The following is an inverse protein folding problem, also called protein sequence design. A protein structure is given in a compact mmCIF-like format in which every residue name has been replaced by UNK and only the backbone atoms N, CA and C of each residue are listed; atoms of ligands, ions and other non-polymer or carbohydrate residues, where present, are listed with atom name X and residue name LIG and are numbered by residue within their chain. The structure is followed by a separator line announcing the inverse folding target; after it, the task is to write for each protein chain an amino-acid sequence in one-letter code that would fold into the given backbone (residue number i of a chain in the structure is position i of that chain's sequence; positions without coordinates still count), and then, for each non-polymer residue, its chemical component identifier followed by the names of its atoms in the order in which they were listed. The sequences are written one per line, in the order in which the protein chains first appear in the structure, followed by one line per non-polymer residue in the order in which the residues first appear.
data_IF_573833155408
#
_entry.id   IF_573833155408
#
_cell.length_a   1.000
_cell.length_b   1.000
_cell.length_c   1.000
_cell.angle_alpha   90.00
_cell.angle_beta   90.00
_cell.angle_gamma   90.00
#
_symmetry.space_group_name_H-M   'P 1'
#
loop_
_entity.id
_entity.type
_entity.pdbx_description
1 polymer ?
#
# COMPACT_ATOMS: atom_id res chain seq x y z
N UNK A 1 0.42 16.51 7.64
CA UNK A 1 -0.32 15.52 7.82
C UNK A 1 0.14 15.26 9.58
N UNK A 2 -0.51 15.11 10.37
CA UNK A 2 -0.49 14.69 11.51
C UNK A 2 -1.01 13.18 11.93
N UNK A 3 -0.43 12.47 12.46
CA UNK A 3 -0.75 10.69 12.93
C UNK A 3 -0.88 10.91 14.18
N UNK A 4 -1.81 10.47 15.15
CA UNK A 4 -1.98 10.71 16.59
C UNK A 4 -2.63 9.32 16.91
N UNK A 5 -1.33 8.71 17.71
CA UNK A 5 -1.82 7.49 18.50
C UNK A 5 -2.67 7.14 19.68
N UNK A 6 -3.79 6.81 19.07
CA UNK A 6 -4.70 6.49 20.37
C UNK A 6 -5.21 5.18 21.31
N UNK A 7 -4.78 5.13 22.64
CA UNK A 7 -5.31 4.17 23.42
C UNK A 7 -6.15 3.44 23.47
N UNK A 8 -6.48 2.56 23.54
CA UNK A 8 -7.78 1.20 23.55
C UNK A 8 -7.73 0.72 24.42
N UNK A 9 -8.73 -0.23 24.71
CA UNK A 9 -8.78 -1.35 25.44
C UNK A 9 -8.46 -2.70 24.45
N UNK A 10 -7.85 -3.02 23.34
CA UNK A 10 -8.04 -3.96 22.56
C UNK A 10 -8.54 -3.84 21.16
N UNK A 11 -8.44 -4.97 20.64
CA UNK A 11 -8.69 -5.46 19.45
C UNK A 11 -10.42 -5.04 19.15
N UNK A 12 -11.61 -5.32 20.14
CA UNK A 12 -12.77 -5.42 20.31
C UNK A 12 -13.16 -3.61 20.17
N UNK A 13 -12.18 -3.02 20.71
CA UNK A 13 -12.78 -1.65 20.72
C UNK A 13 -12.06 -0.79 19.47
N UNK A 14 -10.60 -1.11 18.99
CA UNK A 14 -10.21 -1.13 17.60
C UNK A 14 -11.55 -1.02 16.57
N UNK A 15 -11.46 -2.15 16.48
CA UNK A 15 -12.98 -2.89 15.40
C UNK A 15 -14.36 -2.15 15.44
N UNK A 16 -14.45 -1.77 16.41
CA UNK A 16 -15.95 -0.97 16.74
C UNK A 16 -15.75 0.51 16.39
N UNK A 17 -14.49 1.29 16.60
CA UNK A 17 -14.14 2.40 16.45
C UNK A 17 -13.99 2.40 14.72
N UNK A 18 -13.17 1.32 14.35
CA UNK A 18 -13.13 2.19 12.73
C UNK A 18 -14.25 1.59 12.10
N UNK A 19 -15.34 1.12 12.41
CA UNK A 19 -16.61 0.57 11.94
C UNK A 19 -17.48 1.74 11.62
N UNK A 20 -16.95 2.78 13.18
CA UNK A 20 -17.91 4.14 13.08
C UNK A 20 -17.44 5.14 11.83
N UNK A 21 -18.59 5.26 11.11
CA UNK A 21 -17.80 6.29 9.91
C UNK A 21 -17.70 7.69 10.44
N UNK A 22 -18.26 8.07 11.86
CA UNK A 22 -18.00 8.73 12.60
C UNK A 22 -17.21 9.33 13.53
N UNK A 23 -16.30 8.38 13.95
CA UNK A 23 -15.09 8.10 14.16
C UNK A 23 -14.16 8.59 13.53
N UNK A 24 -13.01 9.59 13.78
CA UNK A 24 -12.08 10.11 13.27
C UNK A 24 -11.24 9.01 13.11
N UNK A 25 -11.12 7.37 13.72
CA UNK A 25 -9.90 6.66 13.38
C UNK A 25 -10.23 6.22 12.34
N UNK A 26 -8.74 6.30 11.38
CA UNK A 26 -8.60 5.40 10.24
C UNK A 26 -8.15 4.50 10.08
N UNK A 27 -7.24 4.11 11.10
CA UNK A 27 -6.49 3.00 10.78
C UNK A 27 -6.32 2.43 12.61
N UNK A 28 -6.28 0.56 12.61
CA UNK A 28 -5.84 0.07 13.84
C UNK A 28 -5.51 -1.25 13.84
N UNK A 29 -4.89 -1.49 14.65
CA UNK A 29 -4.39 -3.16 14.72
C UNK A 29 -5.42 -4.24 15.16
N UNK A 30 -5.29 -4.80 14.79
CA UNK A 30 -6.20 -5.94 15.36
C UNK A 30 -5.91 -7.38 14.96
N UNK A 31 -5.63 -8.11 16.37
CA UNK A 31 -5.17 -9.40 15.99
C UNK A 31 -6.40 -10.46 15.35
N UNK A 32 -5.47 -11.03 14.01
CA UNK A 32 -6.40 -12.20 13.30
C UNK A 32 -6.83 -13.49 14.45
N UNK A 33 -8.25 -13.56 13.81
CA UNK A 33 -8.91 -14.49 14.70
C UNK A 33 -9.59 -14.05 15.78
N UNK A 34 -9.70 -12.37 16.25
CA UNK A 34 -10.44 -11.45 17.19
C UNK A 34 -12.11 -11.72 16.88
N UNK A 35 -12.40 -11.72 15.67
CA UNK A 35 -13.98 -11.30 14.88
C UNK A 35 -14.24 -12.18 14.06
N UNK A 36 -15.38 -12.58 14.00
CA UNK A 36 -16.06 -12.84 12.22
C UNK A 36 -16.56 -11.18 11.39
N UNK A 37 -15.80 -11.47 10.59
CA UNK A 37 -16.29 -10.30 9.87
C UNK A 37 -17.50 -9.98 9.52
N UNK A 38 -18.39 -11.06 9.61
CA UNK A 38 -19.73 -10.88 9.19
C UNK A 38 -20.90 -10.04 9.91
N UNK A 39 -21.51 -8.82 9.08
CA UNK A 39 -22.09 -7.94 9.33
C UNK A 39 -21.18 -6.34 9.43
N UNK A 40 -20.03 -6.34 9.60
CA UNK A 40 -19.01 -5.03 9.82
C UNK A 40 -18.65 -4.67 8.23
N UNK A 41 -19.22 -3.33 7.59
CA UNK A 41 -18.57 -3.30 6.59
C UNK A 41 -17.86 -1.75 6.67
N UNK A 42 -17.33 -1.57 5.50
CA UNK A 42 -16.84 -0.56 5.45
C UNK A 42 -14.73 -0.71 6.42
N UNK A 43 -14.28 -1.38 6.07
CA UNK A 43 -13.13 -2.15 6.61
C UNK A 43 -12.09 -2.73 5.71
N UNK A 44 -11.33 -2.66 5.52
CA UNK A 44 -10.08 -3.35 4.38
C UNK A 44 -9.29 -3.57 5.07
N UNK A 45 -8.55 -4.41 4.66
CA UNK A 45 -6.97 -5.24 5.07
C UNK A 45 -5.68 -4.45 4.40
N UNK A 46 -4.73 -3.96 5.06
CA UNK A 46 -3.41 -3.68 4.40
C UNK A 46 -2.36 -4.72 4.92
N UNK A 47 -2.76 -5.80 5.53
CA UNK A 47 -1.89 -6.89 5.74
C UNK A 47 -1.98 -7.22 7.23
N UNK A 48 -1.35 -8.48 7.52
CA UNK A 48 -0.74 -8.49 8.80
C UNK A 48 0.32 -8.29 8.91
N UNK A 49 1.12 -7.35 9.68
CA UNK A 49 2.93 -6.75 10.17
C UNK A 49 3.41 -7.11 10.71
N UNK A 50 2.66 -8.52 11.82
CA UNK A 50 3.49 -9.22 12.47
C UNK A 50 3.08 -10.25 13.53
N UNK A 51 4.16 -11.11 13.82
CA UNK A 51 3.33 -12.35 14.61
C UNK A 51 3.00 -12.03 15.95
N UNK A 52 2.03 -12.42 17.04
CA UNK A 52 1.93 -12.46 18.18
C UNK A 52 1.68 -13.60 18.79
N UNK A 53 2.74 -14.02 19.20
CA UNK A 53 2.71 -15.49 19.52
C UNK A 53 1.82 -16.00 20.57
N UNK A 54 0.95 -16.74 21.10
CA UNK A 54 0.04 -17.07 22.12
C UNK A 54 1.47 -17.94 23.23
N UNK A 55 1.52 -16.80 24.29
CA UNK A 55 2.31 -17.19 25.31
C UNK A 55 1.63 -18.01 26.88
N UNK A 56 1.76 -19.07 27.22
CA UNK A 56 1.36 -19.03 28.75
C UNK A 56 2.29 -19.32 29.43
N UNK A 57 2.35 -18.46 30.24
CA UNK A 57 4.00 -18.30 31.24
C UNK A 57 2.91 -19.14 32.19
N UNK A 58 3.79 -19.82 33.07
CA UNK A 58 3.37 -20.80 34.75
C UNK A 58 4.65 -20.36 35.64
N UNK A 59 3.96 -20.05 36.98
CA UNK A 59 5.24 -20.66 38.10
C UNK A 59 5.05 -22.12 38.68
N UNK A 60 6.10 -22.62 38.82
CA UNK A 60 6.03 -23.84 39.68
C UNK A 60 7.32 -24.82 39.17
N UNK A 61 7.29 -26.26 39.31
CA UNK A 61 8.33 -27.23 39.06
C UNK A 61 8.00 -27.09 37.39
N UNK A 62 9.48 -26.93 36.81
CA UNK A 62 9.37 -26.95 35.44
C UNK A 62 9.10 -28.21 34.35
N UNK A 63 7.96 -28.51 33.88
CA UNK A 63 7.63 -29.44 33.22
C UNK A 63 8.50 -29.82 31.60
N UNK A 64 9.65 -31.08 32.15
CA UNK A 64 10.24 -31.21 30.93
C UNK A 64 9.38 -31.78 30.20
N UNK A 65 9.68 -31.53 28.47
CA UNK A 65 9.06 -31.98 27.26
C UNK A 65 9.01 -33.05 27.17
N UNK A 66 10.54 -34.26 27.64
CA UNK A 66 10.23 -35.52 27.70
C UNK A 66 9.49 -36.63 28.61
N UNK A 67 8.36 -35.75 29.34
CA UNK A 67 7.20 -36.95 29.91
C UNK A 67 5.88 -37.23 29.17
N UNK A 68 5.76 -36.24 27.77
CA UNK A 68 4.96 -36.08 26.92
C UNK A 68 3.38 -36.78 26.33
N UNK A 69 3.96 -38.16 27.14
CA UNK A 69 2.77 -39.21 27.03
C UNK A 69 1.39 -38.73 28.15
N UNK A 70 1.51 -37.88 28.85
CA UNK A 70 0.85 -36.91 29.45
C UNK A 70 0.59 -35.88 28.90
N UNK A 71 0.62 -35.16 27.84
CA UNK A 71 0.22 -33.68 27.35
C UNK A 71 -0.65 -33.21 27.14
N UNK A 72 -2.02 -34.27 27.33
CA UNK A 72 -3.48 -33.36 28.44
C UNK A 72 -3.17 -32.35 29.67
N UNK A 73 -2.11 -32.65 30.28
CA UNK A 73 -1.49 -32.28 31.45
C UNK A 73 -1.02 -31.10 32.39
N UNK A 74 0.03 -30.86 30.75
CA UNK A 74 0.83 -29.18 31.68
C UNK A 74 -0.05 -27.98 31.75
N UNK A 75 -0.93 -27.56 30.89
CA UNK A 75 -2.10 -26.60 30.37
C UNK A 75 -2.80 -26.77 31.71
N UNK A 76 -3.40 -28.25 32.07
CA UNK A 76 -4.35 -28.54 32.55
C UNK A 76 -3.91 -28.71 33.88
N UNK A 77 -2.81 -29.11 34.21
CA UNK A 77 -1.82 -28.63 35.85
C UNK A 77 -2.27 -27.22 36.45
N UNK A 78 -1.87 -26.61 35.49
CA UNK A 78 -1.75 -25.57 35.88
C UNK A 78 -2.89 -24.59 36.02
N UNK A 79 -3.82 -24.87 35.27
CA UNK A 79 -5.52 -24.25 34.69
C UNK A 79 -5.88 -24.12 35.96
N UNK A 80 -5.69 -25.63 36.95
CA UNK A 80 -6.33 -25.91 38.24
C UNK A 80 -6.19 -24.42 39.36
N UNK A 81 -5.27 -24.33 38.88
CA UNK A 81 -4.56 -22.51 39.93
C UNK A 81 -5.64 -21.34 39.43
N UNK A 82 -5.19 -19.91 39.69
CA UNK A 82 -5.51 -18.44 39.40
C UNK A 82 -4.56 -18.41 38.02
N UNK A 83 -5.57 -18.61 36.87
CA UNK A 83 -4.49 -18.17 35.65
C UNK A 83 -5.41 -16.65 34.74
N UNK A 84 -4.60 -15.85 34.82
CA UNK A 84 -5.24 -14.89 33.63
C UNK A 84 -5.33 -15.16 32.18
N UNK A 85 -6.45 -14.63 31.72
CA UNK A 85 -6.73 -15.07 30.57
C UNK A 85 -6.83 -13.66 29.84
N UNK A 86 -5.82 -12.71 30.07
CA UNK A 86 -6.02 -10.84 29.59
C UNK A 86 -7.35 -10.05 30.29
N UNK A 87 -7.66 -9.23 29.85
CA UNK A 87 -8.38 -8.10 29.97
C UNK A 87 -9.85 -8.45 28.84
N UNK A 88 -11.06 -8.22 29.38
CA UNK A 88 -12.11 -8.48 28.51
C UNK A 88 -12.07 -7.41 26.92
N UNK A 89 -12.01 -7.32 26.01
CA UNK A 89 -12.39 -7.11 24.90
C UNK A 89 -10.27 -6.79 24.17
N UNK A 90 -9.63 -7.39 25.41
CA UNK A 90 -8.13 -7.22 24.57
C UNK A 90 -8.15 -8.83 23.35
N UNK A 91 -7.19 -8.42 22.64
CA UNK A 91 -6.99 -9.79 21.99
C UNK A 91 -6.36 -10.92 23.04
N UNK A 92 -4.98 -10.82 23.58
CA UNK A 92 -5.08 -11.63 24.32
C UNK A 92 -6.20 -12.75 24.84
N UNK A 93 -7.53 -11.78 25.64
CA UNK A 93 -8.65 -12.37 26.18
C UNK A 93 -9.72 -12.98 24.59
N UNK A 94 -9.34 -12.78 23.43
CA UNK A 94 -10.33 -13.60 22.59
C UNK A 94 -9.35 -14.80 22.32
N UNK A 95 -8.06 -14.63 22.02
CA UNK A 95 -7.09 -16.02 21.74
C UNK A 95 -7.20 -16.52 22.88
N UNK A 96 -7.20 -16.61 24.13
CA UNK A 96 -6.95 -17.81 25.30
C UNK A 96 -8.24 -18.14 25.25
N UNK A 97 -9.40 -17.34 25.12
CA UNK A 97 -10.52 -18.11 25.24
C UNK A 97 -10.89 -19.10 23.89
N UNK A 98 -10.64 -18.67 22.85
CA UNK A 98 -10.62 -19.65 21.65
C UNK A 98 -10.10 -20.59 21.93
N UNK A 99 -8.49 -20.84 22.04
CA UNK A 99 -7.81 -21.55 22.38
C UNK A 99 -8.40 -23.24 23.73
N UNK A 100 -8.57 -22.11 25.12
CA UNK A 100 -9.61 -22.81 25.63
C UNK A 100 -10.65 -23.53 25.47
N UNK A 101 -11.69 -23.12 24.70
CA UNK A 101 -12.56 -23.77 24.12
C UNK A 101 -12.26 -24.92 23.78
N UNK A 102 -11.62 -24.74 22.26
CA UNK A 102 -11.16 -26.16 21.14
C UNK A 102 -10.50 -26.96 22.17
N UNK A 103 -9.85 -26.87 23.33
CA UNK A 103 -9.15 -27.83 24.06
C UNK A 103 -10.11 -28.34 25.00
N UNK A 104 -11.07 -27.76 25.04
CA UNK A 104 -12.74 -28.35 26.38
C UNK A 104 -12.41 -27.92 27.90
N UNK A 105 -11.18 -27.13 27.92
CA UNK A 105 -10.67 -26.33 29.17
C UNK A 105 -11.48 -25.12 30.07
N UNK A 106 -12.23 -24.82 29.70
CA UNK A 106 -12.66 -23.51 29.91
C UNK A 106 -13.75 -23.64 31.41
N UNK A 107 -13.90 -24.98 31.37
CA UNK A 107 -14.45 -25.61 32.96
C UNK A 107 -13.80 -25.54 33.83
N UNK A 108 -12.27 -26.08 33.60
CA UNK A 108 -11.38 -26.30 34.77
C UNK A 108 -10.78 -25.22 35.52
N UNK A 109 -11.04 -24.63 35.25
CA UNK A 109 -10.14 -22.98 35.68
C UNK A 109 -10.12 -22.00 36.46
N UNK A 110 -9.82 -21.21 37.25
CA UNK A 110 -10.22 -19.94 38.02
C UNK A 110 -9.25 -19.18 37.24
N UNK A 111 -10.27 -18.42 36.30
CA UNK A 111 -9.88 -16.94 35.43
C UNK A 111 -9.69 -15.77 35.67
N UNK A 112 -9.11 -15.16 35.43
CA UNK A 112 -9.27 -13.94 35.98
C UNK A 112 -8.67 -13.07 34.65
N UNK A 113 -9.54 -11.53 34.42
CA UNK A 113 -9.11 -11.15 33.57
C UNK A 113 -8.17 -9.65 33.42
N UNK A 114 -7.04 -10.13 33.97
CA UNK A 114 -5.88 -8.91 34.16
C UNK A 114 -5.54 -7.87 32.89
N UNK A 115 -5.29 -6.86 32.58
CA UNK A 115 -4.22 -6.62 31.86
C UNK A 115 -3.09 -7.12 31.92
N UNK A 116 -2.48 -7.22 30.37
CA UNK A 116 -0.83 -7.94 30.55
C UNK A 116 -0.26 -7.34 31.85
N UNK A 117 0.01 -6.11 31.70
CA UNK A 117 0.99 -5.79 32.88
C UNK A 117 0.78 -6.16 34.45
N UNK A 118 -0.54 -5.98 34.37
CA UNK A 118 -0.71 -6.32 35.93
C UNK A 118 -0.96 -7.99 36.14
N UNK A 119 -1.15 -9.01 34.92
CA UNK A 119 -0.66 -10.23 34.43
C UNK A 119 0.97 -10.90 35.27
N UNK A 120 1.67 -9.71 34.43
CA UNK A 120 2.78 -10.54 34.26
C UNK A 120 3.42 -9.67 35.51
N UNK A 121 3.05 -8.69 36.34
CA UNK A 121 3.21 -8.81 37.87
C UNK A 121 3.19 -9.79 38.91
N UNK A 122 1.47 -9.93 38.99
CA UNK A 122 1.28 -11.04 39.74
C UNK A 122 1.46 -12.41 39.35
N UNK A 123 2.00 -12.07 38.50
CA UNK A 123 2.80 -13.48 38.25
C UNK A 123 4.49 -13.95 38.74
N UNK A 124 4.87 -12.84 38.79
CA UNK A 124 5.80 -12.62 39.29
C UNK A 124 6.31 -12.37 40.89
N UNK A 125 4.92 -11.77 41.55
CA UNK A 125 4.94 -11.91 42.76
C UNK A 125 3.84 -13.65 43.87
N UNK A 126 3.96 -14.16 42.23
CA UNK A 126 3.32 -15.73 42.98
C UNK A 126 1.77 -15.63 43.41
N UNK A 127 1.10 -14.78 43.16
CA UNK A 127 -0.21 -14.40 43.42
C UNK A 127 -0.99 -15.10 42.22
N UNK A 128 -1.05 -15.51 41.17
CA UNK A 128 -1.38 -16.12 40.46
C UNK A 128 -0.33 -17.65 39.74
N UNK A 129 -1.14 -18.48 39.35
CA UNK A 129 -0.16 -19.54 38.60
C UNK A 129 0.18 -19.39 37.22
N UNK A 130 -0.39 -19.49 36.47
CA UNK A 130 -0.04 -19.45 34.98
C UNK A 130 -1.23 -17.71 34.61
N UNK A 131 0.15 -17.17 32.70
CA UNK A 131 -1.01 -15.81 32.48
C UNK A 131 -0.62 -16.11 31.25
N UNK A 132 -1.94 -16.55 30.26
CA UNK A 132 -1.71 -16.01 29.05
C UNK A 132 -1.00 -14.50 28.34
N UNK A 133 -0.96 -14.34 27.60
CA UNK A 133 0.01 -12.98 27.00
C UNK A 133 -0.25 -13.43 25.36
N UNK A 134 -0.68 -12.59 24.40
CA UNK A 134 -0.12 -12.52 23.16
C UNK A 134 0.01 -11.05 22.68
N UNK A 135 1.29 -11.01 22.21
CA UNK A 135 2.22 -10.07 22.04
C UNK A 135 3.16 -10.29 21.13
N UNK A 136 4.11 -9.39 20.95
CA UNK A 136 5.25 -9.76 20.19
C UNK A 136 6.17 -10.17 20.91
N UNK A 137 7.07 -11.06 20.56
CA UNK A 137 8.77 -11.11 21.48
C UNK A 137 9.34 -9.78 21.91
N UNK A 138 9.82 -9.07 21.26
CA UNK A 138 10.48 -8.10 21.57
C UNK A 138 9.45 -6.90 22.78
N UNK A 139 8.45 -7.41 23.36
CA UNK A 139 7.23 -6.62 24.40
C UNK A 139 8.17 -6.70 25.06
N UNK A 140 7.70 -5.82 26.63
CA UNK A 140 8.41 -5.65 27.64
C UNK A 140 7.93 -6.67 28.58
N UNK A 141 6.18 -7.00 28.31
CA UNK A 141 5.90 -7.89 29.25
C UNK A 141 6.35 -9.50 29.43
N UNK A 142 6.66 -9.99 27.16
CA UNK A 142 6.64 -10.99 27.32
C UNK A 142 8.60 -10.95 27.84
N UNK A 143 9.48 -10.08 27.26
CA UNK A 143 11.05 -10.26 27.72
C UNK A 143 10.93 -10.03 29.25
N UNK A 144 10.54 -9.46 29.93
CA UNK A 144 10.29 -9.17 31.33
C UNK A 144 9.74 -11.01 31.94
N UNK A 145 8.97 -11.55 31.13
CA UNK A 145 9.10 -13.07 31.76
C UNK A 145 9.58 -14.13 31.00
N UNK A 146 10.31 -14.12 29.85
CA UNK A 146 11.57 -15.03 29.50
C UNK A 146 12.79 -14.46 29.81
N UNK A 147 13.20 -13.86 30.71
CA UNK A 147 13.89 -13.39 31.63
C UNK A 147 13.49 -13.87 33.07
N UNK A 148 12.95 -14.18 33.49
CA UNK A 148 12.72 -14.74 35.12
C UNK A 148 13.00 -15.93 35.10
N UNK A 149 13.98 -16.12 35.74
CA UNK A 149 14.06 -17.83 36.17
C UNK A 149 13.37 -18.93 37.18
N UNK A 150 12.85 -17.78 37.44
CA UNK A 150 11.35 -18.35 38.14
C UNK A 150 10.00 -19.07 37.17
N UNK A 151 10.01 -18.14 36.34
CA UNK A 151 9.11 -18.71 35.34
C UNK A 151 8.98 -18.98 34.71
N UNK A 152 8.25 -20.64 33.73
CA UNK A 152 8.54 -21.63 32.72
C UNK A 152 7.45 -21.10 31.51
N UNK A 153 8.09 -21.40 30.45
CA UNK A 153 6.95 -21.37 29.52
C UNK A 153 6.49 -22.55 28.92
N UNK A 154 5.13 -23.02 28.71
CA UNK A 154 4.51 -23.80 28.04
C UNK A 154 4.49 -24.13 26.62
N UNK A 155 5.16 -24.88 25.72
CA UNK A 155 5.14 -25.36 24.73
C UNK A 155 3.46 -26.10 23.90
N UNK A 156 3.15 -25.48 22.36
CA UNK A 156 2.13 -26.11 22.17
C UNK A 156 2.34 -27.17 21.78
N UNK A 157 2.74 -28.24 22.27
CA UNK A 157 2.42 -30.01 21.08
C UNK A 157 1.55 -30.30 20.24
N UNK A 158 0.07 -29.60 20.65
CA UNK A 158 -0.67 -30.18 19.33
C UNK A 158 -1.00 -28.67 18.55
N UNK A 159 0.59 -27.98 18.55
CA UNK A 159 0.36 -26.99 17.55
C UNK A 159 -0.40 -27.02 16.53
N UNK A 160 -0.07 -27.95 15.39
CA UNK A 160 -0.70 -28.61 14.13
C UNK A 160 -2.22 -28.87 14.04
N UNK A 161 -2.64 -29.21 15.32
CA UNK A 161 -4.45 -29.14 15.43
C UNK A 161 -5.11 -28.04 15.84
N UNK A 162 -4.02 -27.02 16.69
CA UNK A 162 -5.05 -25.65 16.79
C UNK A 162 -5.24 -25.41 15.12
N UNK A 163 -3.55 -25.19 14.78
CA UNK A 163 -3.84 -24.30 13.50
C UNK A 163 -4.71 -25.09 12.25
N UNK A 164 -4.92 -26.39 12.41
CA UNK A 164 -6.32 -26.88 11.58
C UNK A 164 -7.75 -26.26 12.16
N UNK A 165 -7.82 -26.43 13.47
CA UNK A 165 -9.28 -26.14 14.03
C UNK A 165 -9.81 -24.46 13.69
N UNK A 166 -8.42 -23.70 13.90
CA UNK A 166 -8.03 -22.27 13.99
C UNK A 166 -7.37 -21.95 12.78
N UNK A 167 -7.51 -21.53 11.39
CA UNK A 167 -6.92 -21.58 10.51
C UNK A 167 -6.09 -20.07 10.38
N UNK A 168 -6.17 -19.05 11.68
CA UNK A 168 -5.75 -17.98 11.09
C UNK A 168 -4.73 -18.29 12.15
N UNK A 169 -4.32 -18.91 12.43
CA UNK A 169 -3.14 -19.57 13.68
C UNK A 169 -1.98 -20.05 12.73
N UNK A 170 -0.84 -19.58 12.95
CA UNK A 170 0.51 -19.83 12.58
C UNK A 170 1.30 -20.53 13.28
N UNK A 171 2.35 -22.10 13.13
CA UNK A 171 3.02 -22.17 14.32
C UNK A 171 4.33 -22.08 13.64
N UNK A 172 5.04 -21.36 15.25
CA UNK A 172 6.58 -20.70 15.32
C UNK A 172 6.75 -21.76 16.28
N UNK A 173 8.45 -22.26 15.19
CA UNK A 173 9.32 -23.29 15.91
C UNK A 173 10.10 -22.68 16.87
N UNK A 174 10.45 -22.70 18.00
CA UNK A 174 11.70 -22.47 18.83
C UNK A 174 12.30 -23.58 18.94
N UNK A 175 13.83 -23.45 18.54
CA UNK A 175 14.87 -24.22 18.83
C UNK A 175 15.61 -24.08 20.08
N UNK A 176 16.14 -25.46 20.72
CA UNK A 176 16.81 -25.28 21.75
C UNK A 176 17.62 -23.99 22.15
N UNK A 177 17.38 -23.74 23.45
CA UNK A 177 18.39 -22.58 23.64
C UNK A 177 17.67 -21.14 22.99
N UNK A 178 17.18 -21.16 22.05
CA UNK A 178 16.87 -19.84 21.44
C UNK A 178 16.27 -18.64 22.00
N UNK A 179 15.79 -18.94 23.47
CA UNK A 179 15.46 -17.59 23.74
C UNK A 179 16.83 -17.42 24.99
N UNK A 180 17.58 -18.12 24.61
CA UNK A 180 18.83 -17.70 25.89
C UNK A 180 19.40 -19.02 26.05
N UNK A 181 20.66 -18.55 25.28
CA UNK A 181 21.87 -19.80 24.71
C UNK A 181 22.44 -20.13 26.10
N UNK A 182 23.10 -19.18 26.83
CA UNK A 182 23.73 -19.10 28.17
C UNK A 182 22.57 -19.69 29.25
N UNK A 183 21.43 -19.95 29.53
CA UNK A 183 20.36 -20.57 30.12
C UNK A 183 19.97 -21.71 29.79
N UNK A 184 20.33 -22.36 28.22
CA UNK A 184 19.52 -23.09 27.56
C UNK A 184 18.15 -23.43 27.53
N UNK A 185 17.95 -22.41 27.24
CA UNK A 185 16.23 -21.65 27.51
C UNK A 185 15.20 -21.67 25.84
N UNK A 186 14.68 -22.12 25.52
CA UNK A 186 13.98 -23.87 25.76
C UNK A 186 15.36 -24.75 25.97
N UNK A 187 14.72 -25.67 27.14
CA UNK A 187 16.00 -27.21 27.08
C UNK A 187 15.69 -28.09 26.06
N UNK A 188 14.76 -27.73 25.76
CA UNK A 188 14.34 -28.71 24.59
C UNK A 188 13.55 -28.02 23.26
N UNK A 189 13.42 -28.17 21.99
CA UNK A 189 12.62 -27.39 21.36
C UNK A 189 11.20 -27.38 21.17
N UNK A 190 10.21 -26.69 21.30
CA UNK A 190 9.64 -25.83 21.40
C UNK A 190 8.22 -25.52 20.42
N UNK A 191 6.92 -25.60 20.24
CA UNK A 191 6.62 -25.02 19.05
C UNK A 191 5.63 -24.23 20.25
N UNK A 192 5.31 -22.80 19.81
CA UNK A 192 4.04 -22.30 19.75
C UNK A 192 3.09 -22.05 18.92
N UNK A 193 1.80 -21.32 19.07
CA UNK A 193 0.78 -20.93 17.86
C UNK A 193 0.93 -19.70 18.16
N UNK A 194 0.54 -19.21 16.52
CA UNK A 194 0.66 -17.37 16.87
C UNK A 194 -0.12 -16.68 15.51
N UNK A 195 -1.17 -15.86 16.11
CA UNK A 195 -2.33 -14.86 15.95
C UNK A 195 -1.18 -13.67 14.33
N UNK A 196 -1.63 -13.16 13.83
CA UNK A 196 -0.91 -12.40 13.25
C UNK A 196 -1.65 -10.42 13.63
N UNK A 197 -1.17 -10.08 13.85
CA UNK A 197 -0.99 -8.33 14.05
C UNK A 197 -1.63 -7.73 12.51
N UNK A 198 -3.04 -7.43 11.64
CA UNK A 198 -3.76 -7.24 11.18
C UNK A 198 -3.83 -5.52 11.38
N UNK A 199 -3.07 -4.76 9.90
CA UNK A 199 -3.66 -3.38 10.14
C UNK A 199 -4.58 -2.85 9.21
N UNK A 200 -5.88 -2.68 10.06
CA UNK A 200 -7.37 -2.61 9.36
C UNK A 200 -7.25 -0.88 9.35
N UNK A 201 -7.79 -0.82 7.84
CA UNK A 201 -8.52 0.76 7.54
C UNK A 201 -9.70 0.57 7.08
N UNK A 202 -10.30 2.35 7.46
CA UNK A 202 -11.57 2.57 7.20
C UNK A 202 -11.41 2.80 5.72
N UNK A 203 -12.21 2.19 4.32
CA UNK A 203 -12.19 2.37 3.45
C UNK A 203 -12.23 3.61 2.40
N UNK A 204 -12.67 4.51 2.89
CA UNK A 204 -12.59 5.71 2.97
C UNK A 204 -11.16 6.99 3.03
N UNK A 205 -10.19 5.58 3.50
CA UNK A 205 -8.56 5.82 4.01
C UNK A 205 -8.04 6.22 2.70
N UNK A 206 -7.53 8.18 1.87
CA UNK A 206 -7.15 8.46 1.36
C UNK A 206 -5.85 7.38 0.74
N UNK A 207 -5.82 6.75 -0.62
CA UNK A 207 -4.45 5.14 -1.08
C UNK A 207 -3.23 5.81 -1.02
N UNK A 208 -2.79 7.47 -0.73
CA UNK A 208 -1.48 7.77 -0.64
C UNK A 208 -1.15 7.57 0.69
N UNK A 209 -2.14 7.58 1.97
CA UNK A 209 -2.12 7.06 3.01
C UNK A 209 -2.05 5.67 3.50
N UNK A 210 -2.61 4.36 2.97
CA UNK A 210 -2.75 3.48 3.35
C UNK A 210 -0.96 2.96 2.46
N UNK A 211 -0.74 3.77 1.66
CA UNK A 211 0.54 3.33 1.24
C UNK A 211 1.71 3.88 1.84
N UNK A 212 1.37 4.87 2.67
CA UNK A 212 2.81 5.30 3.96
C UNK A 212 2.29 4.41 4.72
N UNK A 213 1.57 3.39 5.28
CA UNK A 213 1.38 2.46 5.98
C UNK A 213 1.80 1.32 5.83
N UNK A 214 1.81 0.78 4.25
CA UNK A 214 2.37 -0.28 4.23
C UNK A 214 3.73 -0.01 3.94
N UNK A 215 4.44 1.20 3.15
CA UNK A 215 5.98 1.03 3.69
C UNK A 215 6.73 1.50 4.71
N UNK A 216 5.40 2.09 5.77
CA UNK A 216 6.26 1.58 7.27
C UNK A 216 6.34 0.28 7.52
N UNK A 217 4.97 -0.45 7.44
CA UNK A 217 5.07 -1.62 8.15
C UNK A 217 6.20 -2.55 7.66
N UNK A 218 6.42 -2.40 6.11
CA UNK A 218 7.84 -2.77 5.50
C UNK A 218 9.44 -2.28 6.16
N UNK A 219 9.24 -1.50 6.25
CA UNK A 219 10.54 -0.82 6.80
C UNK A 219 11.24 -1.14 8.41
N UNK A 220 9.68 -1.70 8.84
CA UNK A 220 9.71 -1.70 10.71
C UNK A 220 9.86 -3.06 10.65
N UNK A 221 8.81 -4.04 9.87
CA UNK A 221 8.45 -5.12 10.06
C UNK A 221 8.93 -6.22 9.54
N UNK A 222 9.28 -5.56 7.71
CA UNK A 222 10.14 -6.20 6.90
C UNK A 222 11.50 -6.88 7.34
N UNK A 223 12.05 -6.44 8.21
CA UNK A 223 13.28 -7.17 9.17
C UNK A 223 13.12 -8.10 9.33
N UNK A 224 14.57 -9.24 9.33
CA UNK A 224 14.17 -10.19 9.72
C UNK A 224 14.28 -10.38 11.54
N UNK A 225 13.58 -10.68 12.43
CA UNK A 225 12.85 -11.13 13.61
C UNK A 225 13.44 -12.44 13.94
N UNK A 226 12.89 -12.41 15.76
CA UNK A 226 13.22 -14.19 15.81
C UNK A 226 12.18 -15.08 14.89
N UNK A 227 11.42 -14.80 14.84
CA UNK A 227 10.07 -15.35 14.39
C UNK A 227 9.72 -15.08 12.68
N UNK A 228 10.14 -13.91 12.15
CA UNK A 228 9.98 -13.68 10.96
C UNK A 228 11.48 -13.49 10.03
N UNK A 229 11.03 -13.58 8.67
CA UNK A 229 12.06 -13.90 8.22
C UNK A 229 12.49 -12.55 7.42
N UNK A 230 13.32 -12.06 6.68
CA UNK A 230 13.67 -10.89 6.00
C UNK A 230 12.40 -11.17 4.99
N UNK A 231 11.97 -9.71 4.76
CA UNK A 231 10.84 -9.38 3.56
C UNK A 231 9.17 -10.71 3.72
N UNK A 232 8.89 -11.18 5.13
CA UNK A 232 8.01 -11.74 5.05
C UNK A 232 6.63 -11.07 5.43
N UNK A 233 7.22 -9.78 6.14
CA UNK A 233 6.13 -8.74 6.35
C UNK A 233 5.75 -7.35 5.61
N UNK A 234 4.97 -6.80 5.40
CA UNK A 234 3.66 -7.08 5.52
C UNK A 234 3.28 -8.19 4.58
N UNK A 235 2.52 -9.21 4.77
CA UNK A 235 1.85 -10.49 4.52
C UNK A 235 0.59 -10.69 4.22
N UNK A 236 0.02 -10.84 3.29
CA UNK A 236 -1.42 -10.76 2.74
C UNK A 236 -1.62 -12.13 2.42
N UNK A 237 -2.49 -12.99 3.55
CA UNK A 237 -3.17 -14.29 2.92
C UNK A 237 -4.57 -15.15 4.02
N UNK A 238 -4.45 -14.43 5.22
CA UNK A 238 -5.18 -14.71 6.32
C UNK A 238 -5.83 -13.56 6.99
N UNK A 239 -6.71 -12.59 6.26
CA UNK A 239 -7.47 -11.61 6.90
C UNK A 239 -8.75 -12.10 6.56
N UNK A 240 -9.51 -12.26 7.47
CA UNK A 240 -11.31 -12.26 7.13
C UNK A 240 -11.71 -10.99 7.05
N UNK A 241 -11.14 -9.71 6.35
CA UNK A 241 -11.27 -8.36 5.66
C UNK A 241 -10.82 -8.46 4.35
N UNK A 242 -11.57 -8.10 3.49
CA UNK A 242 -11.11 -7.48 2.43
C UNK A 242 -9.99 -6.83 2.13
N UNK A 243 -9.44 -7.22 1.18
CA UNK A 243 -7.70 -6.80 1.22
C UNK A 243 -8.12 -5.03 -0.11
N UNK A 244 -7.60 -4.22 0.87
CA UNK A 244 -7.37 -2.23 -0.01
C UNK A 244 -6.84 -2.59 -1.47
N UNK A 245 -7.24 -2.53 -2.69
CA UNK A 245 -6.71 -2.21 -3.76
C UNK A 245 -5.08 -1.74 -4.04
N UNK A 246 -4.84 -0.93 -2.56
CA UNK A 246 -3.76 -1.05 -2.47
C UNK A 246 -2.38 -1.37 -2.37
N UNK A 247 -3.31 -2.02 -1.08
CA UNK A 247 -2.80 -3.43 -0.44
C UNK A 247 -2.30 -4.48 -1.52
N UNK A 248 -3.10 -4.77 -2.41
CA UNK A 248 -3.16 -5.79 -3.07
C UNK A 248 -2.15 -5.68 -4.45
N UNK A 249 -2.34 -3.75 -4.82
CA UNK A 249 -1.41 -3.40 -5.72
C UNK A 249 0.42 -3.33 -5.40
N UNK A 250 0.28 -2.84 -3.60
CA UNK A 250 1.40 -3.08 -3.25
C UNK A 250 2.22 -4.68 -2.84
N UNK A 251 1.54 -5.74 -2.47
CA UNK A 251 1.94 -6.69 -2.91
C UNK A 251 2.59 -6.99 -4.24
N UNK A 252 2.11 -6.80 -5.49
CA UNK A 252 2.45 -7.56 -6.81
C UNK A 252 3.55 -6.52 -7.09
N UNK A 253 3.36 -5.58 -7.01
CA UNK A 253 4.47 -4.73 -7.82
C UNK A 253 5.35 -3.89 -6.62
N UNK A 254 5.26 -4.04 -5.61
CA UNK A 254 6.38 -3.43 -4.69
C UNK A 254 5.82 -1.80 -4.64
N UNK A 255 6.97 -1.14 -3.87
CA UNK A 255 6.94 0.21 -3.81
C UNK A 255 6.94 0.83 -5.48
N UNK A 256 6.74 2.12 -6.18
CA UNK A 256 6.48 2.73 -6.96
C UNK A 256 8.23 3.21 -7.34
N UNK A 257 8.88 2.69 -8.34
CA UNK A 257 9.93 3.03 -8.79
C UNK A 257 10.78 4.58 -8.41
N UNK A 258 9.92 5.01 -8.84
CA UNK A 258 9.65 6.85 -8.43
C UNK A 258 9.75 6.86 -7.43
N UNK A 259 9.77 6.61 -6.23
CA UNK A 259 9.53 6.54 -4.74
C UNK A 259 11.44 6.26 -4.16
N UNK A 260 11.94 5.84 -4.96
CA UNK A 260 13.88 5.68 -4.50
C UNK A 260 14.39 7.22 -4.98
N UNK A 261 14.11 7.89 -5.79
CA UNK A 261 14.37 9.24 -6.33
C UNK A 261 13.68 10.30 -5.96
N UNK A 262 12.50 10.05 -5.22
CA UNK A 262 12.14 11.65 -5.00
C UNK A 262 10.97 11.03 -3.63
N UNK A 263 10.39 12.22 -3.18
CA UNK A 263 9.64 12.18 -2.00
C UNK A 263 8.27 12.00 -2.11
N UNK A 264 7.71 11.14 -1.26
CA UNK A 264 6.10 10.25 -1.74
C UNK A 264 5.22 11.26 -2.51
N UNK A 265 5.15 12.46 -2.23
CA UNK A 265 4.15 13.61 -2.59
C UNK A 265 4.58 13.51 -4.29
N UNK A 266 5.57 14.13 -4.39
CA UNK A 266 6.23 14.31 -6.02
C UNK A 266 5.77 12.92 -6.96
N UNK A 267 6.54 11.53 -6.02
CA UNK A 267 6.55 10.52 -7.01
C UNK A 267 4.94 10.08 -7.44
N UNK A 268 4.20 10.28 -5.88
CA UNK A 268 2.50 10.28 -6.52
C UNK A 268 1.93 11.27 -7.70
N UNK A 269 2.55 12.27 -7.16
CA UNK A 269 1.84 13.66 -8.52
C UNK A 269 1.97 13.10 -10.14
N UNK A 270 3.61 12.82 -10.07
CA UNK A 270 4.32 12.64 -11.02
C UNK A 270 3.43 11.19 -11.60
N UNK A 271 3.90 10.06 -11.04
CA UNK A 271 2.53 8.72 -11.65
C UNK A 271 1.15 8.91 -11.56
N UNK A 272 0.32 9.74 -11.62
CA UNK A 272 -0.38 10.43 -11.92
C UNK A 272 -0.75 11.06 -12.82
N UNK A 273 0.03 11.95 -12.90
CA UNK A 273 -0.25 13.36 -13.86
C UNK A 273 0.53 12.37 -15.65
N UNK A 274 1.74 11.61 -14.93
CA UNK A 274 1.69 10.76 -16.88
C UNK A 274 0.05 10.17 -17.57
N UNK A 275 -0.45 9.55 -16.39
CA UNK A 275 -1.40 8.94 -17.44
C UNK A 275 -2.62 10.35 -17.85
N UNK A 276 -2.27 10.80 -17.04
CA UNK A 276 -3.25 12.14 -17.52
C UNK A 276 -2.98 12.64 -18.66
N UNK A 277 -1.66 13.51 -18.51
CA UNK A 277 -1.22 13.92 -19.46
C UNK A 277 -0.83 13.63 -21.23
N UNK A 278 -0.36 12.14 -20.77
CA UNK A 278 -0.58 11.07 -21.76
C UNK A 278 -1.16 11.19 -23.38
N UNK A 279 -2.44 10.90 -23.07
CA UNK A 279 -3.04 11.33 -24.21
C UNK A 279 -3.40 13.00 -24.49
N UNK A 280 -3.14 13.99 -24.05
CA UNK A 280 -3.20 15.25 -24.00
C UNK A 280 -1.94 15.42 -24.95
N UNK A 281 -0.54 15.01 -25.17
CA UNK A 281 0.48 15.11 -25.36
C UNK A 281 0.34 14.13 -26.74
N UNK A 282 -0.48 12.99 -26.75
CA UNK A 282 -0.40 12.35 -28.18
C UNK A 282 -1.55 12.70 -29.31
N UNK A 283 -2.41 13.89 -28.62
CA UNK A 283 -3.28 14.91 -29.72
C UNK A 283 -2.50 16.33 -30.07
N UNK A 284 -1.52 16.28 -28.72
CA UNK A 284 -1.32 17.94 -28.97
C UNK A 284 0.27 17.62 -29.84
N UNK A 285 0.75 16.63 -29.53
CA UNK A 285 1.90 16.50 -30.69
C UNK A 285 1.56 16.74 -32.03
N UNK A 286 0.47 15.58 -32.62
CA UNK A 286 0.44 16.02 -34.34
C UNK A 286 -0.03 17.31 -34.33
N UNK A 287 -1.16 17.68 -33.72
CA UNK A 287 -1.47 19.19 -33.48
C UNK A 287 -0.61 20.25 -34.01
N UNK A 288 1.01 20.55 -32.90
CA UNK A 288 1.77 21.30 -32.79
C UNK A 288 2.64 20.92 -34.45
N UNK A 289 2.88 19.55 -34.77
CA UNK A 289 3.58 19.36 -35.86
C UNK A 289 3.03 19.62 -37.36
N UNK A 290 1.72 19.63 -36.95
CA UNK A 290 0.72 20.07 -38.20
C UNK A 290 0.38 21.60 -38.69
N UNK A 291 1.17 22.39 -37.50
CA UNK A 291 0.80 23.93 -37.60
C UNK A 291 1.70 25.01 -38.63
N UNK A 292 2.98 24.34 -39.32
CA UNK A 292 4.30 24.97 -40.16
C UNK A 292 3.18 24.48 -41.33
N UNK A 293 2.91 23.37 -41.38
CA UNK A 293 2.22 22.82 -42.91
C UNK A 293 0.89 23.61 -43.20
N UNK A 294 0.46 24.04 -41.94
CA UNK A 294 -1.26 25.00 -42.51
C UNK A 294 -0.83 26.39 -42.87
N UNK A 295 0.27 26.82 -42.23
CA UNK A 295 0.66 28.67 -42.42
C UNK A 295 1.46 28.38 -44.19
N UNK A 296 1.57 27.37 -44.30
CA UNK A 296 2.71 26.98 -45.63
C UNK A 296 1.44 26.86 -46.70
N UNK A 297 0.49 26.08 -46.28
CA UNK A 297 -0.42 25.79 -47.38
C UNK A 297 -1.44 26.71 -47.68
N UNK A 298 -1.54 27.93 -46.41
CA UNK A 298 -2.35 29.16 -46.47
C UNK A 298 -1.50 30.29 -47.71
N UNK A 299 -0.54 30.48 -47.16
CA UNK A 299 0.46 31.09 -48.24
C UNK A 299 0.78 30.83 -50.26
N UNK A 300 0.68 29.22 -49.56
CA UNK A 300 0.73 28.95 -51.30
C UNK A 300 -0.25 29.00 -52.06
N UNK A 301 -1.89 29.00 -51.35
CA UNK A 301 -2.93 29.35 -52.05
C UNK A 301 -3.30 30.91 -52.30
N UNK A 302 -2.48 31.60 -51.58
CA UNK A 302 -1.82 33.37 -52.02
C UNK A 302 -1.54 33.54 -53.10
N UNK A 303 -0.33 32.88 -53.46
CA UNK A 303 0.93 32.72 -54.38
C UNK A 303 0.21 32.32 -55.63
N UNK A 304 -0.40 30.92 -55.75
CA UNK A 304 -1.69 30.49 -56.84
C UNK A 304 -2.36 31.26 -57.70
N UNK A 305 -3.24 32.13 -56.29
CA UNK A 305 -4.23 33.05 -56.94
C UNK A 305 -3.47 34.29 -57.73
N UNK A 306 -2.43 34.79 -56.97
CA UNK A 306 -1.98 35.90 -57.75
C UNK A 306 -1.08 35.25 -58.97
N UNK A 307 -0.89 33.88 -59.22
CA UNK A 307 -0.31 33.48 -60.46
C UNK A 307 -1.25 33.49 -61.48
N UNK A 308 -2.53 32.89 -60.79
CA UNK A 308 -3.60 32.68 -62.09
C UNK A 308 -3.67 33.68 -62.61
N UNK A 309 -3.93 35.29 -61.67
CA UNK A 309 -4.76 36.30 -62.19
C UNK A 309 -3.37 36.80 -63.29
N UNK A 310 -2.32 36.78 -62.80
CA UNK A 310 -1.04 37.35 -64.06
C UNK A 310 -1.01 36.36 -65.44
N UNK A 311 -1.44 34.88 -65.41
CA UNK A 311 -1.27 34.17 -66.34
C UNK A 311 -2.79 34.65 -67.22
N UNK A 312 -4.14 34.82 -66.58
CA UNK A 312 -4.82 35.37 -67.18
C UNK A 312 -4.84 36.68 -67.68
N UNK A 313 -4.01 37.61 -67.10
CA UNK A 313 -3.85 38.71 -67.57
C UNK A 313 -2.68 39.10 -68.77
N UNK A 314 -1.80 37.73 -68.54
CA UNK A 314 -1.02 37.64 -69.83
C UNK A 314 -1.91 37.36 -71.51
N UNK A 315 -2.49 36.34 -71.16
CA UNK A 315 -3.50 35.60 -72.05
C UNK A 315 -4.28 37.05 -72.63
N UNK A 316 -5.55 37.71 -71.58
CA UNK A 316 -5.58 38.83 -72.54
C UNK A 316 -5.04 39.91 -73.05
N UNK A 317 -4.08 40.28 -72.49
CA UNK A 317 -2.93 40.99 -73.58
C UNK A 317 -2.52 40.63 -74.71
N UNK A 318 -2.54 39.25 -74.36
CA UNK A 318 -2.26 38.32 -75.99
C UNK A 318 -3.01 38.75 -77.11
N UNK A 319 -4.32 38.44 -76.31
CA UNK A 319 -5.69 37.96 -77.69
C UNK A 319 -5.87 39.69 -77.92
N UNK A 320 -5.87 40.47 -77.00
CA UNK A 320 -6.94 41.75 -77.44
C UNK A 320 -6.09 42.94 -77.71
N UNK A 321 -4.58 43.43 -77.15
CA UNK A 321 -3.64 44.35 -77.10
C UNK A 321 -4.71 45.01 -77.59
N UNK A 322 -4.74 46.35 -77.15
CA UNK A 322 -4.91 48.30 -77.42
C UNK A 322 -3.53 49.03 -76.71
N UNK A 323 -3.05 49.70 -78.31
CA UNK A 323 -1.92 50.62 -77.89
C UNK A 323 -2.61 51.65 -77.14
N UNK A 324 -4.12 52.00 -77.34
CA UNK A 324 -4.51 53.27 -76.53
C UNK A 324 -4.46 52.82 -75.33
N UNK A 325 -4.63 51.86 -74.52
CA UNK A 325 -5.30 51.03 -73.37
C UNK A 325 -4.11 50.85 -72.37
N UNK A 326 -2.64 50.92 -73.05
CA UNK A 326 -1.31 50.83 -72.73
C UNK A 326 -0.95 51.54 -70.89
N UNK A 327 -1.80 52.49 -70.80
CA UNK A 327 -1.80 52.60 -69.26
C UNK A 327 -2.59 52.16 -68.41
N UNK A 328 -3.44 51.57 -68.61
CA UNK A 328 -4.40 51.12 -68.04
C UNK A 328 -3.61 49.14 -67.53
N UNK A 329 -3.08 48.72 -68.76
CA UNK A 329 -2.57 47.54 -68.59
C UNK A 329 -1.18 47.52 -67.44
N UNK A 330 -0.39 48.49 -67.50
CA UNK A 330 0.58 49.05 -66.22
C UNK A 330 0.33 49.71 -65.13
N UNK A 331 -0.86 49.96 -65.25
CA UNK A 331 -1.47 50.35 -63.68
C UNK A 331 -2.28 48.49 -63.00
N UNK A 332 -2.47 48.07 -63.81
CA UNK A 332 -2.93 46.37 -63.68
C UNK A 332 -2.33 45.38 -63.37
N UNK A 333 -0.66 45.96 -63.64
CA UNK A 333 0.47 44.84 -63.27
C UNK A 333 1.29 45.69 -61.79
N UNK A 334 1.10 46.89 -61.85
CA UNK A 334 1.37 47.73 -60.78
C UNK A 334 0.61 46.96 -59.50
N UNK A 335 -0.82 47.22 -59.23
CA UNK A 335 -1.51 46.56 -58.34
C UNK A 335 -1.20 44.65 -58.08
N UNK A 336 -0.84 44.08 -59.04
CA UNK A 336 -0.07 42.64 -58.70
C UNK A 336 1.24 42.68 -58.20
N UNK A 337 1.52 43.72 -58.25
CA UNK A 337 2.77 43.87 -57.99
C UNK A 337 2.74 44.12 -56.50
N UNK A 338 1.98 45.35 -55.83
CA UNK A 338 1.56 45.72 -54.99
C UNK A 338 0.99 44.81 -54.24
N UNK A 339 0.15 44.07 -54.60
CA UNK A 339 -0.56 42.58 -53.92
C UNK A 339 0.42 41.51 -53.23
N UNK A 340 1.25 41.47 -54.25
CA UNK A 340 2.80 40.28 -54.40
C UNK A 340 3.43 40.77 -53.13
N UNK A 341 3.97 42.25 -52.95
CA UNK A 341 4.81 43.43 -52.12
C UNK A 341 4.15 42.73 -50.60
N UNK A 342 3.31 42.79 -50.33
CA UNK A 342 2.08 42.83 -48.90
C UNK A 342 2.09 41.46 -48.91
N UNK A 343 2.56 40.37 -49.29
CA UNK A 343 3.02 38.86 -48.83
C UNK A 343 3.91 38.52 -48.14
N UNK A 344 3.30 38.02 -46.37
CA UNK A 344 4.73 37.59 -45.80
C UNK A 344 4.91 36.45 -45.77
N UNK A 345 5.78 36.25 -46.71
CA UNK A 345 5.91 34.96 -46.94
C UNK A 345 7.18 33.74 -46.58
N UNK A 346 6.52 32.68 -45.69
CA UNK A 346 7.99 31.84 -45.06
C UNK A 346 9.16 31.81 -46.29
N UNK A 347 10.52 31.70 -45.34
CA UNK A 347 11.58 31.39 -45.92
C UNK A 347 11.29 30.07 -46.80
N UNK A 348 10.83 28.76 -46.88
CA UNK A 348 10.69 27.70 -47.19
C UNK A 348 9.96 28.07 -49.02
N UNK A 349 9.21 29.33 -48.75
CA UNK A 349 8.43 29.52 -50.30
C UNK A 349 9.24 30.68 -50.80
N UNK A 350 10.57 31.30 -50.75
CA UNK A 350 11.14 32.40 -50.97
C UNK A 350 11.30 32.06 -53.26
N UNK A 351 11.56 31.21 -52.98
CA UNK A 351 11.85 30.39 -54.35
C UNK A 351 10.29 30.96 -55.06
N UNK A 352 9.29 30.18 -54.52
CA UNK A 352 8.33 30.71 -55.29
C UNK A 352 7.58 32.24 -55.62
N UNK A 353 7.94 33.09 -54.43
CA UNK A 353 7.61 34.15 -54.67
C UNK A 353 8.33 34.68 -55.23
N UNK A 354 9.63 34.62 -55.72
CA UNK A 354 10.58 35.25 -56.13
C UNK A 354 10.42 35.50 -57.96
N UNK A 355 10.02 34.07 -58.23
CA UNK A 355 9.81 33.65 -59.63
C UNK A 355 8.18 34.44 -59.63
N UNK A 356 7.64 34.63 -58.98
CA UNK A 356 6.04 35.53 -59.33
C UNK A 356 6.66 36.59 -59.71
N UNK A 357 7.40 37.51 -59.15
CA UNK A 357 7.70 38.78 -59.15
C UNK A 357 8.30 38.65 -60.58
N UNK A 358 9.75 38.30 -60.61
CA UNK A 358 10.10 37.80 -62.01
C UNK A 358 9.43 37.58 -63.06
N UNK A 359 7.83 36.54 -63.32
CA UNK A 359 6.75 36.55 -64.21
C UNK A 359 6.01 38.01 -64.22
N UNK A 360 5.81 38.77 -63.26
CA UNK A 360 5.59 40.24 -63.18
C UNK A 360 6.34 41.28 -64.08
N UNK A 361 7.06 41.16 -63.48
CA UNK A 361 8.50 41.99 -64.44
C UNK A 361 8.79 41.54 -65.71
N UNK A 362 8.47 40.22 -66.49
CA UNK A 362 8.25 39.86 -67.47
C UNK A 362 7.06 40.49 -68.80
N UNK A 363 5.90 40.20 -67.92
CA UNK A 363 5.11 40.55 -68.72
C UNK A 363 4.84 42.24 -68.79
#
# INVERSE_FOLDING_TARGET
MKLELVKTKGAQENLKRLADRKDPLQAAFVQAGTFNPGGIEGIESLGAVDYEPVWFFYRGPEIKSTNFREANGQMKHFLKGKVSVGAVGSGTHSQAMRILDVSGLQKEAHFLYLPNHEAVSALKKGEIDGAFLVDGYQSENVQALLNDPAIHLAGFERAQAYAHLLPYLHILEVPIGGFSLSRNNPDAEIQLISTTTNLLIDDRMHPALQFLFLEASNAINGKANFFAKHGEFPFFGVSHFPESSVAVHYEKNGSPWLMTFFPFWLAELINRLVFVFLPFCAIAYPALISLPGYRNKRMRRKLNKLYGNLTTFEQELTENFSLSAKNEYLKKLDLLEYEALKLAVPRSMSGDYYALRTSIDYV
#
